data_IF_460905940743
#
_entry.id   IF_460905940743
#
_cell.length_a   1.000
_cell.length_b   1.000
_cell.length_c   1.000
_cell.angle_alpha   90.00
_cell.angle_beta   90.00
_cell.angle_gamma   90.00
#
_symmetry.space_group_name_H-M   'P 1'
#
loop_
_entity.id
_entity.type
_entity.pdbx_description
1 polymer ?
#
# COMPACT_ATOMS: atom_id res chain seq x y z
N UNK A 1 21.15 8.44 -0.45
CA UNK A 1 19.89 7.87 0.09
C UNK A 1 19.14 7.05 -1.15
N UNK A 2 18.34 5.98 -0.87
CA UNK A 2 17.48 5.42 -2.10
C UNK A 2 15.90 6.26 -1.66
N UNK A 3 15.45 6.28 -2.72
CA UNK A 3 13.96 7.17 -2.55
C UNK A 3 13.00 6.28 -1.72
N UNK A 4 12.67 6.66 -0.58
CA UNK A 4 11.16 6.13 0.36
C UNK A 4 10.21 5.66 -0.33
N UNK A 5 10.01 7.11 -1.48
CA UNK A 5 8.35 6.97 -2.45
C UNK A 5 8.70 5.71 -3.11
N UNK A 6 7.35 4.91 -3.39
CA UNK A 6 7.17 3.84 -3.81
C UNK A 6 5.52 4.03 -4.79
N UNK A 7 6.00 3.60 -5.97
CA UNK A 7 4.18 3.91 -6.69
C UNK A 7 3.75 2.89 -6.97
N UNK A 8 2.21 2.63 -5.98
CA UNK A 8 1.31 1.77 -6.11
C UNK A 8 0.57 1.74 -7.49
N UNK A 9 0.06 0.61 -7.72
CA UNK A 9 -0.18 0.43 -9.11
C UNK A 9 -1.80 0.18 -9.23
N UNK A 10 -2.49 0.16 -8.09
CA UNK A 10 -3.92 -1.17 -8.27
C UNK A 10 -4.70 0.00 -9.40
N UNK A 11 -4.58 1.18 -9.17
CA UNK A 11 -5.59 2.46 -10.31
C UNK A 11 -4.93 2.34 -11.91
N UNK A 12 -3.86 1.68 -11.56
CA UNK A 12 -3.09 1.15 -13.42
C UNK A 12 -4.08 0.08 -14.09
N UNK A 13 -4.82 -0.94 -13.23
CA UNK A 13 -4.82 -2.15 -13.78
C UNK A 13 -6.73 -2.17 -13.53
N UNK A 14 -7.30 -1.63 -12.02
CA UNK A 14 -8.56 -1.91 -11.47
C UNK A 14 -9.06 -0.45 -11.40
N UNK A 15 -10.31 -0.39 -11.19
CA UNK A 15 -11.02 0.82 -10.53
C UNK A 15 -10.53 0.68 -8.92
N UNK A 16 -9.84 1.83 -8.53
CA UNK A 16 -9.20 1.87 -6.73
C UNK A 16 -9.45 3.13 -6.55
N UNK A 17 -9.68 2.85 -5.48
CA UNK A 17 -9.73 3.93 -4.31
C UNK A 17 -11.38 4.86 -3.93
N UNK A 18 -11.58 6.03 -3.32
CA UNK A 18 -12.92 6.65 -3.48
C UNK A 18 -13.06 7.97 -4.22
N UNK A 19 -11.61 7.87 -4.49
CA UNK A 19 -11.85 9.88 -5.15
C UNK A 19 -12.78 9.91 -6.04
N UNK A 20 -12.84 11.24 -6.70
CA UNK A 20 -13.61 11.30 -7.79
C UNK A 20 -13.16 10.53 -8.94
N UNK A 21 -11.68 10.88 -9.09
CA UNK A 21 -10.65 9.77 -9.81
C UNK A 21 -10.27 8.43 -9.81
N UNK A 22 -11.57 7.36 -8.77
CA UNK A 22 -11.42 6.23 -8.76
C UNK A 22 -11.08 5.22 -9.69
N UNK A 23 -11.40 5.73 -11.02
CA UNK A 23 -11.07 5.14 -12.54
C UNK A 23 -10.25 4.54 -12.66
N UNK A 24 -9.90 3.20 -13.49
CA UNK A 24 -8.55 2.85 -14.07
C UNK A 24 -8.02 4.11 -14.99
N UNK A 25 -6.67 4.06 -14.87
CA UNK A 25 -5.98 5.01 -15.77
C UNK A 25 -5.88 4.92 -17.28
N UNK A 26 -5.75 5.26 -18.48
CA UNK A 26 -5.06 5.00 -19.38
C UNK A 26 -3.55 5.03 -19.42
N UNK A 27 -3.41 3.82 -20.26
CA UNK A 27 -2.27 3.29 -20.45
C UNK A 27 -1.10 4.30 -20.95
N UNK A 28 -1.59 5.58 -21.77
CA UNK A 28 -1.19 6.64 -21.97
C UNK A 28 -0.77 7.47 -20.23
N UNK A 29 -1.64 7.98 -19.56
CA UNK A 29 -1.31 8.45 -18.39
C UNK A 29 -0.60 7.62 -16.97
N UNK A 30 -0.72 6.24 -17.48
CA UNK A 30 0.36 5.27 -16.74
C UNK A 30 1.55 5.41 -17.14
N UNK A 31 1.68 5.67 -18.28
CA UNK A 31 3.44 5.62 -19.18
C UNK A 31 3.52 7.08 -18.38
N UNK A 32 3.22 8.19 -18.15
CA UNK A 32 3.22 9.35 -18.26
C UNK A 32 3.68 9.24 -16.88
N UNK A 33 2.86 9.10 -15.84
CA UNK A 33 3.34 9.09 -14.94
C UNK A 33 4.79 7.86 -14.20
N UNK A 34 4.92 6.93 -14.69
CA UNK A 34 5.95 6.16 -14.40
C UNK A 34 7.10 6.83 -14.99
N UNK A 35 6.95 7.17 -16.44
CA UNK A 35 8.28 8.72 -16.76
C UNK A 35 8.95 9.51 -16.00
N UNK A 36 7.43 10.22 -15.55
CA UNK A 36 8.00 11.07 -14.58
C UNK A 36 8.36 10.62 -13.02
N UNK A 37 7.83 9.41 -12.95
CA UNK A 37 8.49 8.73 -11.24
C UNK A 37 10.20 8.34 -11.49
N UNK A 38 10.24 8.25 -12.38
CA UNK A 38 11.92 7.89 -13.34
C UNK A 38 12.80 8.78 -13.30
N UNK A 39 11.86 10.38 -13.37
CA UNK A 39 12.87 11.39 -13.24
C UNK A 39 13.21 12.19 -12.31
N UNK A 40 12.20 11.98 -10.79
CA UNK A 40 12.38 12.08 -9.93
C UNK A 40 12.76 11.10 -9.26
N UNK A 41 13.57 9.90 -9.78
CA UNK A 41 14.43 9.18 -8.90
C UNK A 41 13.84 8.31 -8.04
N UNK A 42 12.44 7.89 -8.32
CA UNK A 42 11.42 6.78 -8.09
C UNK A 42 12.08 5.66 -8.34
N UNK A 43 12.13 4.23 -8.24
CA UNK A 43 12.65 3.09 -8.99
C UNK A 43 11.93 1.91 -8.36
N UNK A 44 10.85 2.23 -7.45
CA UNK A 44 10.10 1.15 -6.88
C UNK A 44 8.62 0.91 -7.61
N UNK A 45 7.97 0.00 -8.03
CA UNK A 45 6.70 -0.38 -8.37
C UNK A 45 6.20 -1.37 -6.97
N UNK A 46 4.66 -1.35 -6.62
CA UNK A 46 4.18 -1.83 -5.56
C UNK A 46 2.94 -2.34 -6.16
N UNK A 47 2.39 -3.64 -6.84
CA UNK A 47 1.53 -4.24 -7.90
C UNK A 47 1.14 -5.45 -6.78
N UNK A 48 0.31 -5.82 -7.64
CA UNK A 48 -0.54 -7.18 -6.80
C UNK A 48 -0.91 -8.34 -7.74
N UNK A 49 -1.03 -9.46 -8.37
CA UNK A 49 -1.97 -10.59 -9.01
C UNK A 49 -3.20 -10.06 -9.03
N UNK A 50 -3.99 -9.75 -8.12
CA UNK A 50 -5.16 -9.24 -8.12
C UNK A 50 -5.38 -7.85 -8.62
N UNK A 51 -4.60 -7.07 -8.84
CA UNK A 51 -4.97 -5.65 -9.60
C UNK A 51 -5.35 -5.69 -11.41
N UNK A 52 -6.65 -6.73 -11.21
CA UNK A 52 -6.97 -6.34 -12.58
C UNK A 52 -5.63 -7.09 -14.03
N UNK A 53 -5.40 -6.24 -14.87
CA UNK A 53 -5.02 -6.11 -15.90
C UNK A 53 -3.57 -5.48 -16.10
N UNK A 54 -2.99 -5.05 -14.58
CA UNK A 54 -1.91 -4.24 -14.16
C UNK A 54 -0.82 -4.61 -14.90
N UNK A 55 -0.43 -6.34 -14.09
CA UNK A 55 0.53 -7.33 -15.01
C UNK A 55 1.13 -6.93 -16.34
N UNK A 56 0.01 -7.04 -17.37
CA UNK A 56 -0.12 -6.61 -18.55
C UNK A 56 0.14 -5.73 -19.46
N UNK A 57 -0.30 -4.66 -18.40
CA UNK A 57 -0.09 -2.77 -18.76
C UNK A 57 0.93 -2.88 -18.88
N UNK A 58 1.90 -2.59 -17.10
CA UNK A 58 3.20 -2.47 -16.78
C UNK A 58 4.25 -3.01 -17.82
N UNK A 59 4.20 -4.66 -18.51
CA UNK A 59 4.81 -5.13 -19.44
C UNK A 59 4.76 -4.28 -20.58
N UNK A 60 3.72 -3.97 -21.11
CA UNK A 60 3.33 -3.39 -22.36
C UNK A 60 4.13 -2.13 -22.30
N UNK A 61 3.91 -1.62 -21.45
CA UNK A 61 4.95 -0.29 -21.19
C UNK A 61 6.19 -0.23 -21.38
N UNK A 62 6.63 -1.75 -20.43
CA UNK A 62 8.41 -1.40 -20.26
C UNK A 62 8.81 -1.05 -18.83
N UNK A 63 8.55 -1.60 -18.09
CA UNK A 63 9.18 -1.63 -16.91
C UNK A 63 10.80 -2.20 -15.91
N UNK A 64 11.49 -2.43 -17.40
CA UNK A 64 12.82 -3.39 -16.67
C UNK A 64 13.76 -3.32 -15.63
N UNK A 65 13.66 -1.83 -15.59
CA UNK A 65 14.39 -0.89 -14.75
C UNK A 65 14.42 -0.90 -13.78
N UNK A 66 12.40 -1.14 -13.19
CA UNK A 66 12.29 -1.17 -11.90
C UNK A 66 12.49 -2.11 -11.32
N UNK A 67 12.61 -1.91 -9.80
CA UNK A 67 11.67 -2.99 -8.67
C UNK A 67 10.82 -3.18 -8.59
N UNK A 68 10.32 -4.63 -8.81
CA UNK A 68 8.53 -4.66 -8.39
C UNK A 68 8.37 -5.83 -7.08
N UNK A 69 7.92 -4.98 -6.09
CA UNK A 69 7.12 -6.18 -5.00
C UNK A 69 5.36 -6.18 -5.92
N UNK A 70 5.37 -7.24 -5.94
CA UNK A 70 4.02 -8.11 -5.94
C UNK A 70 3.58 -8.92 -4.85
N UNK A 71 2.31 -8.98 -5.01
CA UNK A 71 1.06 -9.85 -3.84
C UNK A 71 0.64 -10.61 -4.37
N UNK A 72 1.00 -12.10 -3.68
CA UNK A 72 -0.14 -13.13 -3.71
C UNK A 72 -1.30 -13.03 -3.39
N UNK A 73 -2.41 -13.43 -3.76
CA UNK A 73 -3.78 -13.00 -3.41
C UNK A 73 -4.05 -13.98 -2.72
N UNK A 74 -5.32 -14.02 -1.90
CA UNK A 74 -6.18 -15.22 -1.02
C UNK A 74 -5.93 -16.12 -1.64
N UNK A 75 -5.55 -17.35 -0.96
CA UNK A 75 -5.58 -18.83 -1.45
C UNK A 75 -6.98 -19.27 -1.86
N UNK A 76 -7.58 -19.51 -2.84
CA UNK A 76 -8.41 -19.74 -3.51
C UNK A 76 -9.26 -20.89 -3.16
N UNK A 77 -10.59 -21.18 -2.76
CA UNK A 77 -11.39 -22.31 -2.24
C UNK A 77 -10.94 -23.49 -2.98
N UNK A 78 -11.00 -24.93 -2.35
CA UNK A 78 -10.64 -26.07 -3.41
C UNK A 78 -9.38 -26.33 -3.96
N UNK A 79 -8.17 -25.32 -3.80
CA UNK A 79 -6.96 -25.58 -4.36
C UNK A 79 -6.45 -26.43 -3.87
N UNK A 80 -6.01 -27.48 -4.00
CA UNK A 80 -5.35 -28.74 -3.77
C UNK A 80 -4.04 -29.19 -3.92
N UNK A 81 -3.06 -28.68 -4.55
CA UNK A 81 -1.68 -27.94 -4.40
C UNK A 81 -1.34 -26.95 -4.75
N UNK A 82 -1.01 -26.15 -3.35
CA UNK A 82 -0.87 -24.92 -3.06
C UNK A 82 0.55 -24.18 -3.35
N UNK A 83 1.55 -25.51 -3.57
CA UNK A 83 3.00 -24.81 -4.31
C UNK A 83 2.96 -24.56 -5.71
N UNK A 84 2.21 -25.43 -6.34
CA UNK A 84 1.81 -25.44 -7.79
C UNK A 84 1.36 -24.16 -7.94
N UNK A 85 0.24 -23.62 -7.55
CA UNK A 85 -0.69 -22.77 -7.77
C UNK A 85 0.36 -21.69 -7.41
N UNK A 86 0.49 -21.15 -6.72
CA UNK A 86 1.48 -19.81 -5.97
C UNK A 86 2.68 -20.47 -7.04
N UNK A 87 3.49 -21.12 -7.58
CA UNK A 87 4.28 -21.17 -8.67
C UNK A 87 3.82 -20.48 -9.82
N UNK A 88 2.78 -20.92 -10.51
CA UNK A 88 1.75 -20.68 -11.35
C UNK A 88 1.53 -19.39 -11.50
N UNK A 89 0.97 -19.37 -10.36
CA UNK A 89 0.58 -17.58 -10.11
C UNK A 89 1.61 -16.08 -10.28
N UNK A 90 2.84 -16.72 -9.95
CA UNK A 90 4.35 -15.82 -9.88
C UNK A 90 4.72 -16.05 -11.03
N UNK A 91 5.09 -17.23 -11.87
CA UNK A 91 5.64 -17.16 -13.14
C UNK A 91 4.58 -16.43 -14.25
N UNK A 92 3.65 -16.88 -13.96
CA UNK A 92 2.55 -15.89 -14.96
C UNK A 92 2.78 -14.48 -14.60
N UNK A 93 2.71 -13.86 -13.62
CA UNK A 93 3.05 -12.78 -12.95
C UNK A 93 4.44 -12.08 -13.54
N UNK A 94 5.22 -12.52 -13.54
CA UNK A 94 6.72 -12.05 -13.78
C UNK A 94 6.97 -12.03 -15.32
N UNK A 95 6.02 -12.99 -16.02
CA UNK A 95 6.16 -13.30 -17.36
C UNK A 95 5.00 -12.21 -18.01
N UNK A 96 4.15 -11.55 -17.51
CA UNK A 96 3.35 -10.83 -18.33
C UNK A 96 3.94 -9.20 -17.88
N UNK A 97 4.43 -9.38 -16.74
CA UNK A 97 5.41 -8.15 -16.28
C UNK A 97 6.95 -7.83 -17.31
N UNK A 98 7.16 -8.60 -17.56
CA UNK A 98 8.51 -8.41 -18.02
C UNK A 98 9.57 -8.72 -17.01
N UNK A 99 9.43 -9.54 -15.75
CA UNK A 99 10.49 -9.20 -14.73
C UNK A 99 11.48 -10.48 -14.80
N UNK A 100 12.41 -10.89 -14.62
CA UNK A 100 12.97 -11.87 -14.03
C UNK A 100 13.41 -12.54 -12.19
N UNK A 101 12.72 -11.30 -11.88
CA UNK A 101 13.26 -11.09 -10.84
C UNK A 101 12.23 -9.92 -9.58
N UNK A 102 11.78 -10.32 -8.77
CA UNK A 102 10.56 -9.36 -7.68
C UNK A 102 11.47 -9.24 -6.74
N UNK A 103 11.51 -7.68 -6.47
CA UNK A 103 12.46 -7.61 -5.75
C UNK A 103 11.70 -8.02 -4.08
N UNK A 104 10.11 -8.08 -4.28
CA UNK A 104 9.64 -9.15 -2.98
C UNK A 104 8.55 -9.27 -3.42
N UNK A 105 8.01 -10.76 -2.65
CA UNK A 105 6.80 -11.08 -2.50
C UNK A 105 6.15 -10.69 -1.19
N UNK A 106 5.28 -10.35 -1.58
CA UNK A 106 4.28 -10.36 -0.04
C UNK A 106 3.22 -11.35 -0.21
N UNK A 107 2.22 -11.89 0.83
CA UNK A 107 1.05 -12.62 0.92
C UNK A 107 0.45 -11.12 1.11
N UNK A 108 -0.76 -11.09 0.26
CA UNK A 108 -1.92 -10.31 0.53
C UNK A 108 -2.79 -10.48 1.73
N UNK A 109 -2.97 -11.49 1.96
CA UNK A 109 -4.00 -12.17 3.05
C UNK A 109 -3.21 -13.02 4.29
N UNK A 110 -2.78 -12.25 5.33
CA UNK A 110 -1.93 -12.49 6.53
C UNK A 110 -2.91 -14.26 7.45
N UNK A 111 -4.03 -13.76 6.90
CA UNK A 111 -4.44 -15.65 7.26
C UNK A 111 -4.22 -16.63 6.66
N UNK A 112 -3.94 -16.44 5.64
CA UNK A 112 -4.00 -17.87 4.34
C UNK A 112 -2.28 -18.31 5.56
N UNK A 113 -1.58 -18.03 6.52
CA UNK A 113 -0.62 -18.51 6.94
C UNK A 113 -0.65 -19.65 7.89
N UNK A 114 -2.08 -19.27 8.79
CA UNK A 114 -2.65 -19.66 10.07
C UNK A 114 -3.39 -20.81 8.90
N UNK A 115 -4.23 -20.98 8.49
CA UNK A 115 -5.04 -21.63 7.71
C UNK A 115 -4.56 -23.12 7.01
N UNK A 116 -5.05 -24.15 6.58
CA UNK A 116 -4.91 -25.20 6.34
C UNK A 116 -3.71 -25.81 5.67
N UNK A 117 -3.56 -24.69 4.46
CA UNK A 117 -2.20 -24.62 3.57
C UNK A 117 -1.13 -23.88 4.36
N UNK A 118 -0.81 -23.12 5.68
CA UNK A 118 0.17 -22.38 5.96
C UNK A 118 1.45 -22.62 5.68
N UNK A 119 1.52 -24.10 6.06
CA UNK A 119 2.72 -24.71 5.83
C UNK A 119 3.15 -24.66 4.15
N UNK A 120 2.92 -25.25 3.35
CA UNK A 120 2.38 -25.58 2.10
C UNK A 120 3.26 -23.83 1.34
N UNK A 121 2.80 -22.96 2.07
CA UNK A 121 2.50 -21.24 1.44
C UNK A 121 3.84 -21.40 1.56
N UNK A 122 4.16 -20.74 3.18
CA UNK A 122 5.88 -20.99 3.68
C UNK A 122 6.91 -21.91 2.85
N UNK A 123 6.90 -23.03 2.77
CA UNK A 123 7.78 -23.49 1.94
C UNK A 123 7.93 -23.03 0.14
N UNK A 124 6.45 -22.70 0.00
CA UNK A 124 6.45 -22.15 -1.17
C UNK A 124 6.99 -21.14 -1.31
N UNK A 125 6.86 -20.32 -0.47
CA UNK A 125 7.80 -18.92 -0.70
C UNK A 125 9.29 -18.81 -0.36
N UNK A 126 9.66 -20.15 0.33
CA UNK A 126 11.09 -19.60 0.10
C UNK A 126 12.17 -20.79 -0.75
N UNK A 127 11.12 -21.59 -1.37
CA UNK A 127 11.75 -22.41 -2.41
C UNK A 127 11.51 -21.62 -3.31
N UNK A 128 10.70 -20.33 -4.19
CA UNK A 128 10.87 -18.86 -4.83
C UNK A 128 12.33 -18.19 -4.67
N UNK A 129 12.37 -17.94 -3.17
CA UNK A 129 13.18 -17.34 -2.95
C UNK A 129 14.77 -18.01 -2.98
N UNK A 130 14.68 -19.26 -2.62
CA UNK A 130 16.04 -19.94 -3.16
C UNK A 130 16.51 -20.22 -4.80
N UNK A 131 15.62 -19.96 -5.25
CA UNK A 131 15.10 -19.97 -6.79
C UNK A 131 15.45 -18.28 -7.31
N UNK A 132 15.64 -17.22 -6.46
CA UNK A 132 16.23 -16.06 -6.67
C UNK A 132 14.65 -15.53 -7.99
N UNK A 133 13.64 -16.17 -7.82
CA UNK A 133 12.45 -15.80 -8.20
C UNK A 133 11.78 -14.13 -7.36
N UNK A 134 12.54 -13.71 -6.26
CA UNK A 134 12.46 -13.20 -5.21
C UNK A 134 13.70 -12.83 -4.95
N UNK A 135 13.94 -11.48 -4.22
CA UNK A 135 15.01 -11.66 -3.51
C UNK A 135 14.59 -11.59 -1.82
N UNK A 136 13.56 -11.12 -1.50
CA UNK A 136 12.41 -10.94 0.18
C UNK A 136 11.13 -11.45 -0.10
N UNK A 137 10.80 -12.20 0.95
CA UNK A 137 9.57 -12.71 1.45
C UNK A 137 8.54 -11.81 2.72
N UNK A 138 7.65 -11.06 1.92
CA UNK A 138 7.03 -10.50 3.09
C UNK A 138 5.26 -10.54 3.62
N UNK A 139 4.85 -9.60 4.00
CA UNK A 139 3.65 -9.77 4.86
C UNK A 139 2.67 -8.37 4.08
N UNK A 140 1.38 -8.57 3.94
CA UNK A 140 0.87 -6.91 3.95
C UNK A 140 -0.07 -7.35 5.22
N UNK A 141 -0.33 -6.00 6.48
CA UNK A 141 -1.32 -6.73 7.28
C UNK A 141 -2.26 -5.58 7.89
N UNK A 142 -2.82 -5.62 8.55
CA UNK A 142 -4.00 -4.70 8.77
C UNK A 142 -3.75 -3.77 10.19
N UNK A 143 -3.36 -5.05 11.43
CA UNK A 143 -3.47 -5.30 12.50
C UNK A 143 -2.15 -5.58 13.33
N UNK A 144 -2.01 -5.20 14.67
CA UNK A 144 -0.63 -5.72 15.40
C UNK A 144 -0.94 -7.23 15.23
N UNK A 145 -1.45 -7.40 15.87
CA UNK A 145 -2.08 -8.90 15.88
C UNK A 145 -1.75 -9.69 14.94
N UNK A 146 -1.94 -9.37 13.73
CA UNK A 146 -1.80 -10.17 11.79
C UNK A 146 -0.41 -10.60 12.01
N UNK A 147 0.28 -9.53 11.91
CA UNK A 147 1.73 -9.79 12.20
C UNK A 147 2.68 -10.17 13.57
N UNK A 148 2.04 -10.14 14.93
CA UNK A 148 2.15 -10.98 16.30
C UNK A 148 2.05 -12.70 15.90
N UNK A 149 1.00 -12.59 14.90
CA UNK A 149 1.12 -14.39 14.35
C UNK A 149 1.54 -14.61 13.70
N UNK A 150 2.21 -13.99 12.80
CA UNK A 150 3.16 -14.44 11.38
C UNK A 150 4.63 -14.71 12.26
N UNK A 151 4.94 -13.71 13.02
CA UNK A 151 6.01 -13.79 13.80
C UNK A 151 6.34 -15.08 14.28
N UNK A 152 5.35 -15.84 15.25
CA UNK A 152 5.19 -17.24 15.79
C UNK A 152 5.79 -18.11 14.87
N UNK A 153 5.22 -17.86 13.33
CA UNK A 153 5.62 -18.99 12.33
C UNK A 153 6.78 -18.94 11.59
N UNK A 154 6.89 -17.35 11.31
CA UNK A 154 8.40 -17.08 10.38
C UNK A 154 8.83 -15.65 10.72
N UNK A 155 9.76 -15.18 10.67
CA UNK A 155 10.13 -13.71 10.25
C UNK A 155 9.79 -13.33 9.23
N UNK A 156 9.34 -12.25 9.01
CA UNK A 156 9.59 -11.67 7.11
C UNK A 156 10.33 -10.47 7.23
N UNK A 157 10.89 -10.50 5.60
CA UNK A 157 11.44 -9.40 5.76
C UNK A 157 11.34 -8.09 5.01
N UNK A 158 10.05 -7.65 4.66
CA UNK A 158 9.02 -6.70 4.74
C UNK A 158 7.51 -7.09 5.19
N UNK A 159 7.05 -5.94 6.03
CA UNK A 159 5.81 -5.97 6.43
C UNK A 159 4.91 -4.54 5.64
N UNK A 160 4.27 -4.45 5.19
CA UNK A 160 3.82 -3.81 4.55
C UNK A 160 1.86 -3.07 5.04
N UNK A 161 2.01 -2.48 5.46
CA UNK A 161 0.98 -1.88 6.67
C UNK A 161 0.10 -0.52 6.54
N UNK A 162 -1.28 -0.60 6.66
CA UNK A 162 -1.75 1.29 6.26
C UNK A 162 -1.35 1.86 7.48
N UNK A 163 -0.93 3.31 7.22
CA UNK A 163 -0.30 4.11 8.11
C UNK A 163 -1.18 5.42 7.42
N UNK A 164 -2.05 6.38 8.59
CA UNK A 164 -2.38 7.32 7.85
C UNK A 164 -1.69 8.34 8.57
N UNK A 165 -2.53 9.95 8.88
CA UNK A 165 -2.91 10.60 9.89
C UNK A 165 -3.95 10.70 10.94
N UNK A 166 -4.89 9.63 10.11
CA UNK A 166 -6.29 9.23 10.44
C UNK A 166 -6.18 7.73 11.22
N UNK A 167 -5.34 6.90 10.84
CA UNK A 167 -5.21 5.68 10.91
C UNK A 167 -3.58 5.67 11.78
N UNK A 168 -3.67 5.67 13.11
CA UNK A 168 -2.45 5.51 13.75
C UNK A 168 -2.39 4.36 14.77
N UNK A 169 -3.62 3.48 14.40
CA UNK A 169 -3.37 1.91 14.75
C UNK A 169 -1.86 1.47 15.25
N UNK A 170 -1.32 1.14 14.45
CA UNK A 170 0.01 1.00 14.23
C UNK A 170 1.16 1.31 15.09
N UNK A 171 1.20 3.16 15.11
CA UNK A 171 2.21 3.74 15.74
C UNK A 171 1.79 3.79 17.04
N UNK A 172 1.28 3.24 17.38
CA UNK A 172 0.74 2.75 19.24
C UNK A 172 1.84 2.47 19.92
N UNK A 173 2.42 2.99 20.80
CA UNK A 173 3.68 2.18 21.15
C UNK A 173 5.25 1.86 20.59
N UNK A 174 5.79 2.63 19.54
CA UNK A 174 6.31 2.92 18.78
C UNK A 174 6.60 1.80 18.05
N UNK A 175 5.28 1.04 17.85
CA UNK A 175 5.23 -0.47 17.25
C UNK A 175 5.97 -0.40 15.89
N UNK A 176 6.02 0.17 15.20
CA UNK A 176 6.79 0.49 13.74
C UNK A 176 8.50 0.31 14.39
N UNK A 177 8.44 1.03 15.15
CA UNK A 177 10.38 1.04 15.63
C UNK A 177 10.60 -0.12 16.27
N UNK A 178 9.77 -0.52 16.84
CA UNK A 178 10.21 -2.03 17.44
C UNK A 178 10.12 -3.39 15.99
N UNK A 179 9.57 -3.02 14.65
CA UNK A 179 9.30 -4.17 13.59
C UNK A 179 10.80 -3.92 13.18
N UNK A 180 11.04 -2.59 12.60
CA UNK A 180 12.13 -2.14 12.28
C UNK A 180 13.89 -2.65 12.79
N UNK A 181 13.44 -2.54 14.28
CA UNK A 181 14.53 -3.02 15.21
C UNK A 181 15.08 -4.34 14.91
N UNK A 182 13.79 -5.28 14.78
CA UNK A 182 14.40 -6.78 14.44
C UNK A 182 14.80 -6.59 12.82
N UNK A 183 15.01 -5.73 12.38
CA UNK A 183 15.46 -5.92 10.86
C UNK A 183 14.63 -6.30 10.05
N UNK A 184 13.07 -5.92 10.17
CA UNK A 184 12.13 -6.03 9.44
C UNK A 184 11.82 -4.92 8.75
N UNK A 185 11.68 -4.65 6.97
CA UNK A 185 11.41 -3.53 6.52
C UNK A 185 10.09 -2.96 6.83
N UNK A 186 10.06 -1.66 6.84
CA UNK A 186 8.69 -0.94 7.11
C UNK A 186 7.95 -0.81 5.87
N UNK A 187 7.13 -1.01 5.28
CA UNK A 187 6.53 -0.43 4.09
C UNK A 187 4.83 0.11 4.42
N UNK A 188 4.77 1.46 4.13
CA UNK A 188 3.13 1.82 4.85
C UNK A 188 2.71 2.50 3.24
N UNK A 189 1.38 2.22 3.42
CA UNK A 189 0.13 1.93 2.63
C UNK A 189 -0.86 2.95 3.12
N UNK A 190 -1.70 3.48 1.77
CA UNK A 190 -3.35 4.12 2.24
C UNK A 190 -2.89 5.25 2.76
N UNK A 191 -2.00 5.89 2.36
CA UNK A 191 -1.48 7.46 3.01
C UNK A 191 -2.63 8.11 2.82
N UNK A 192 -3.41 8.33 1.91
CA UNK A 192 -4.73 9.32 1.74
C UNK A 192 -5.93 8.55 1.83
N UNK A 193 -5.83 7.50 3.03
CA UNK A 193 -6.89 6.61 3.16
C UNK A 193 -8.00 5.92 1.98
N UNK A 194 -7.16 5.70 0.51
CA UNK A 194 -7.98 5.33 -0.54
C UNK A 194 -8.19 6.53 -1.49
N UNK A 195 -7.53 7.76 -0.99
CA UNK A 195 -8.20 9.15 -1.71
C UNK A 195 -9.33 9.95 -0.94
N UNK A 196 -9.83 9.24 0.23
CA UNK A 196 -11.17 10.09 0.83
C UNK A 196 -9.79 10.72 1.85
N UNK A 197 -8.87 11.29 2.01
CA UNK A 197 -8.57 12.46 2.67
C UNK A 197 -8.44 13.43 2.06
N UNK A 198 -8.44 13.33 0.77
CA UNK A 198 -8.26 14.21 -0.39
C UNK A 198 -9.07 15.05 -0.73
N UNK A 199 -10.25 14.55 -0.47
CA UNK A 199 -11.71 15.23 -0.78
C UNK A 199 -11.91 16.16 -0.20
N UNK A 200 -12.48 17.47 -0.83
CA UNK A 200 -13.58 18.53 -0.33
C UNK A 200 -14.26 18.15 0.57
N UNK A 201 -14.33 18.95 1.40
CA UNK A 201 -15.54 18.32 1.92
C UNK A 201 -16.75 18.62 1.97
N UNK A 202 -16.95 19.44 0.90
CA UNK A 202 -18.40 19.86 -0.03
C UNK A 202 -19.17 18.45 -0.84
N UNK A 203 -17.87 17.34 -1.05
CA UNK A 203 -17.90 17.06 -2.44
C UNK A 203 -18.01 15.15 -1.35
N UNK A 204 -17.52 15.27 -0.21
CA UNK A 204 -17.10 13.44 0.68
C UNK A 204 -18.72 12.62 0.08
N UNK A 205 -18.04 11.35 -0.40
CA UNK A 205 -19.26 10.32 -0.60
C UNK A 205 -20.27 10.19 0.24
N UNK A 206 -21.19 9.47 -0.05
CA UNK A 206 -22.48 9.63 0.35
C UNK A 206 -22.52 8.93 1.72
N UNK A 207 -21.58 7.57 1.63
CA UNK A 207 -21.51 6.31 2.79
C UNK A 207 -20.69 7.01 4.02
N UNK A 208 -19.77 7.89 3.58
CA UNK A 208 -18.81 8.71 4.62
C UNK A 208 -19.69 10.40 5.16
N UNK A 209 -20.62 10.29 4.22
CA UNK A 209 -21.09 11.79 5.63
C UNK A 209 -21.58 11.90 6.76
N UNK A 210 -22.14 10.29 7.82
CA UNK A 210 -22.22 9.76 8.88
C UNK A 210 -21.02 10.77 9.40
N UNK A 211 -19.55 10.32 9.21
CA UNK A 211 -19.08 10.92 10.09
C UNK A 211 -18.65 12.80 9.97
N UNK A 212 -19.67 13.56 10.12
CA UNK A 212 -19.83 14.60 9.97
C UNK A 212 -18.54 15.59 10.96
N UNK A 213 -18.65 15.43 11.90
CA UNK A 213 -17.79 16.00 13.52
C UNK A 213 -16.58 15.45 13.23
N UNK A 214 -16.54 14.79 12.18
CA UNK A 214 -14.74 13.96 12.01
C UNK A 214 -14.65 15.30 10.67
N UNK A 215 -15.16 14.92 9.92
CA UNK A 215 -15.12 16.30 8.46
C UNK A 215 -15.13 17.59 8.61
N UNK A 216 -16.21 17.99 10.03
CA UNK A 216 -15.38 19.50 10.54
C UNK A 216 -14.20 19.84 11.26
N UNK A 217 -14.12 18.82 11.73
CA UNK A 217 -12.27 18.59 12.42
C UNK A 217 -11.63 18.73 11.87
N UNK A 218 -11.75 17.96 10.47
CA UNK A 218 -10.43 17.40 9.63
C UNK A 218 -10.10 19.32 8.86
N UNK A 219 -11.43 19.79 8.34
CA UNK A 219 -11.73 21.33 7.75
C UNK A 219 -10.38 22.50 8.87
N UNK A 220 -11.39 22.23 10.04
CA UNK A 220 -11.05 23.07 10.84
C UNK A 220 -9.66 23.06 10.86
N UNK A 221 -9.16 22.04 11.50
CA UNK A 221 -7.54 21.84 11.47
C UNK A 221 -6.64 22.00 10.45
N UNK A 222 -6.76 21.80 9.04
CA UNK A 222 -6.76 21.76 7.96
C UNK A 222 -6.07 23.69 7.59
N UNK A 223 -7.08 24.23 7.78
CA UNK A 223 -7.39 25.82 8.28
C UNK A 223 -6.50 26.44 8.95
N UNK A 224 -6.30 25.95 10.18
CA UNK A 224 -5.64 26.24 11.13
C UNK A 224 -4.22 26.61 10.86
N UNK A 225 -3.91 25.18 10.28
CA UNK A 225 -2.35 24.78 9.85
C UNK A 225 -2.19 25.38 9.05
N UNK A 226 -2.72 26.10 7.73
CA UNK A 226 -2.62 26.08 6.39
C UNK A 226 -2.20 25.27 5.32
N UNK A 227 -2.71 24.40 5.56
CA UNK A 227 -2.20 23.23 4.89
C UNK A 227 -3.81 22.62 3.74
N UNK A 228 -2.74 22.31 2.70
CA UNK A 228 -3.27 21.10 1.94
C UNK A 228 -3.74 19.71 2.28
N UNK A 229 -4.99 18.78 2.31
CA UNK A 229 -5.22 17.54 2.87
C UNK A 229 -3.82 16.75 1.98
N UNK A 230 -3.68 16.90 0.93
CA UNK A 230 -2.14 16.34 0.29
C UNK A 230 -0.94 16.45 0.99
N UNK A 231 -0.84 17.73 1.51
CA UNK A 231 0.18 17.95 2.28
C UNK A 231 0.58 17.60 3.61
N UNK A 232 -0.59 17.92 4.46
CA UNK A 232 -1.00 17.46 5.72
C UNK A 232 -0.43 15.86 5.77
N UNK A 233 -1.36 14.85 4.87
CA UNK A 233 -0.75 13.42 4.91
C UNK A 233 0.66 13.44 4.68
N UNK A 234 0.82 13.90 3.13
CA UNK A 234 2.40 13.28 3.23
C UNK A 234 3.37 13.97 3.97
N UNK A 235 3.44 15.46 4.97
CA UNK A 235 3.98 15.56 5.64
C UNK A 235 4.18 14.71 7.14
N UNK A 236 2.98 14.43 7.31
CA UNK A 236 2.83 13.32 8.85
C UNK A 236 3.58 12.11 8.09
N UNK A 237 3.43 11.14 7.44
CA UNK A 237 3.98 10.51 7.03
C UNK A 237 5.53 10.25 6.68
N UNK A 238 6.06 11.10 6.12
CA UNK A 238 7.55 11.48 6.11
C UNK A 238 8.35 11.79 7.67
N UNK A 239 7.36 11.98 8.29
CA UNK A 239 8.02 12.61 10.12
C UNK A 239 8.38 11.27 10.76
N UNK A 240 7.62 9.87 10.26
CA UNK A 240 7.71 8.50 11.02
C UNK A 240 8.50 7.99 11.05
N UNK A 241 9.22 7.64 11.93
CA UNK A 241 10.82 6.94 11.98
C UNK A 241 10.36 5.21 11.88
N UNK A 242 11.60 4.98 11.33
CA UNK A 242 11.18 3.02 11.52
C UNK A 242 10.47 2.69 10.35
N UNK A 243 10.06 3.61 9.15
CA UNK A 243 9.83 3.64 7.91
C UNK A 243 11.15 3.33 6.69
N UNK A 244 10.51 2.44 5.86
CA UNK A 244 11.56 2.17 4.80
C UNK A 244 11.10 2.95 3.28
N UNK A 245 9.99 2.69 3.21
CA UNK A 245 9.34 2.84 1.84
C UNK A 245 7.72 2.89 2.10
N UNK A 246 7.07 4.08 1.36
CA UNK A 246 5.80 4.69 1.16
C UNK A 246 4.96 4.74 -0.13
N UNK A 247 4.13 3.67 -0.18
CA UNK A 247 3.31 3.41 -1.35
C UNK A 247 2.35 4.39 -1.32
N UNK A 248 2.54 5.17 -2.51
CA UNK A 248 1.56 5.94 -2.88
C UNK A 248 0.67 5.83 -3.90
N UNK A 249 -0.48 5.97 -3.90
CA UNK A 249 -1.16 5.90 -5.68
C UNK A 249 -1.46 7.11 -5.83
N UNK A 250 -1.12 7.38 -7.27
CA UNK A 250 -0.99 8.40 -8.07
C UNK A 250 -1.77 8.38 -9.73
N UNK A 251 -2.83 9.69 -9.32
CA UNK A 251 -3.67 9.48 -10.64
C UNK A 251 -3.50 10.33 -11.94
N UNK A 252 -2.54 11.50 -11.82
CA UNK A 252 -1.34 11.72 -12.51
C UNK A 252 -0.20 12.56 -12.33
N UNK A 253 0.69 13.21 -13.12
CA UNK A 253 1.82 13.23 -12.81
C UNK A 253 2.36 14.67 -11.97
N UNK A 254 1.09 15.37 -11.96
CA UNK A 254 0.71 16.84 -11.41
C UNK A 254 0.46 16.47 -10.16
N UNK A 255 -0.27 15.54 -9.81
CA UNK A 255 -0.55 14.62 -8.59
C UNK A 255 0.47 14.04 -7.94
N UNK A 256 1.82 13.11 -8.82
CA UNK A 256 2.97 12.86 -8.72
C UNK A 256 4.06 13.97 -7.96
N UNK A 257 4.09 15.09 -8.61
CA UNK A 257 4.95 16.40 -8.67
C UNK A 257 4.35 17.36 -6.89
N UNK A 258 2.92 17.20 -6.66
CA UNK A 258 2.20 17.65 -5.41
C UNK A 258 3.53 16.64 -4.46
N UNK A 259 3.02 15.28 -4.40
CA UNK A 259 3.79 14.54 -3.17
C UNK A 259 5.31 14.47 -3.26
N UNK A 260 5.66 14.81 -4.26
CA UNK A 260 7.16 15.14 -4.02
C UNK A 260 7.91 16.22 -3.82
N UNK A 261 7.11 17.34 -4.26
CA UNK A 261 6.85 18.52 -3.34
C UNK A 261 6.66 18.65 -2.06
N UNK A 262 5.73 18.30 -1.40
CA UNK A 262 5.87 17.89 -0.38
C UNK A 262 6.47 16.97 1.04
N UNK A 263 6.86 15.61 0.34
CA UNK A 263 7.80 14.85 0.69
C UNK A 263 9.46 15.74 1.17
N UNK A 264 9.68 16.96 0.54
CA UNK A 264 10.78 17.71 1.25
C UNK A 264 10.66 18.75 1.75
N UNK A 265 9.28 18.76 1.92
CA UNK A 265 8.84 19.62 3.24
C UNK A 265 9.02 19.34 4.70
N UNK A 266 9.46 20.10 5.94
CA UNK A 266 9.53 19.88 7.04
C UNK A 266 7.97 18.95 7.89
N UNK A 267 8.23 18.11 8.70
CA UNK A 267 6.80 17.04 9.34
C UNK A 267 6.32 18.74 9.78
N UNK A 268 5.02 18.34 10.26
CA UNK A 268 3.98 18.91 10.24
C UNK A 268 3.95 19.12 11.89
N UNK A 269 3.95 20.64 12.44
CA UNK A 269 4.05 20.94 13.56
C UNK A 269 3.20 20.63 14.55
N UNK A 270 1.76 20.32 14.52
CA UNK A 270 1.27 20.28 15.36
C UNK A 270 0.49 18.45 14.92
N UNK A 271 0.13 17.77 15.60
CA UNK A 271 -0.91 16.34 15.00
C UNK A 271 -2.23 17.27 15.43
N UNK A 272 -3.28 16.45 14.17
CA UNK A 272 -4.72 16.95 14.20
C UNK A 272 -4.83 15.44 15.55
N UNK A 273 -5.87 16.17 16.93
CA UNK A 273 -6.31 15.89 18.11
C UNK A 273 -7.38 14.79 17.64
N UNK A 274 -7.64 13.69 17.37
CA UNK A 274 -9.17 13.28 16.67
C UNK A 274 -9.54 12.73 18.66
N UNK A 275 -10.66 12.82 18.71
CA UNK A 275 -11.62 12.31 19.84
C UNK A 275 -10.90 10.82 19.63
N UNK A 276 -11.04 10.00 21.09
CA UNK A 276 -9.91 8.78 21.51
C UNK A 276 -10.38 7.60 20.74
N UNK A 277 -11.59 7.61 19.68
CA UNK A 277 -12.24 6.47 19.02
C UNK A 277 -12.66 7.38 17.84
N UNK A 278 -11.74 7.16 16.77
CA UNK A 278 -12.52 7.16 15.24
C UNK A 278 -12.65 5.74 15.04
N UNK A 279 -13.98 6.02 14.58
CA UNK A 279 -14.78 4.32 13.81
C UNK A 279 -13.86 4.04 13.68
N UNK A 280 -13.74 3.03 13.84
CA UNK A 280 -12.81 1.41 12.74
C UNK A 280 -13.51 1.33 11.40
N UNK A 281 -14.76 1.65 11.07
CA UNK A 281 -15.51 1.67 9.86
C UNK A 281 -14.98 2.77 9.14
N UNK A 282 -14.51 4.21 9.82
CA UNK A 282 -13.74 5.33 8.89
C UNK A 282 -12.46 5.10 8.35
N UNK A 283 -11.80 4.21 9.22
CA UNK A 283 -10.42 4.10 9.13
C UNK A 283 -10.00 2.61 8.37
N UNK A 284 -10.70 1.73 8.05
CA UNK A 284 -10.56 0.34 7.74
C UNK A 284 -11.54 -0.13 6.37
N UNK A 285 -10.79 0.50 5.22
CA UNK A 285 -11.23 -0.18 3.55
C UNK A 285 -11.84 -1.32 3.65
N UNK A 286 -11.53 -2.04 4.18
CA UNK A 286 -12.40 -4.04 4.58
C UNK A 286 -14.05 -3.88 4.81
N UNK A 287 -14.00 -2.63 5.68
CA UNK A 287 -15.47 -2.42 5.66
C UNK A 287 -16.15 -1.67 5.31
N UNK A 288 -15.92 -0.55 4.21
CA UNK A 288 -16.70 -0.26 3.41
C UNK A 288 -17.66 -1.05 2.16
N UNK A 289 -17.42 -1.68 1.88
CA UNK A 289 -18.29 -2.89 1.13
C UNK A 289 -18.87 -3.42 1.65
N UNK A 290 -19.35 -3.75 2.94
CA UNK A 290 -20.45 -4.42 3.32
C UNK A 290 -22.03 -4.11 3.48
N UNK A 291 -21.95 -3.06 3.18
CA UNK A 291 -23.17 -2.29 3.09
C UNK A 291 -23.31 -2.03 1.66
N UNK A 292 -23.03 -2.59 0.23
CA UNK A 292 -23.87 -2.41 -0.79
C UNK A 292 -24.05 -4.10 -1.37
N UNK A 293 -25.17 -3.84 -0.86
CA UNK A 293 -25.98 -5.37 -0.54
C UNK A 293 -27.48 -4.98 -0.74
#
# INVERSE_FOLDING_TARGET
MENKLVIGTANFGMNYGQGMDSKRLSEQTTKEILQFARRLGIKTLDTAISYGDCSKRLGFIGIEDWKVITKIPKIPNGINDVNDWVKHSISQSAQEIGVSMFEAILIHNPGDFVGEHGKELLWSLKDLKKKRVTKKIGVSIYEKKDLETILNIFQPEIVQCPVNIVDKRLLKNEYLHEISNMGIEVHIRSIFLQGLLTYDTENIPVEFTRFKDFWQNWKSWLSSQKLTPVEACVRFVNSIQGIDKIVIGVNSTLHLQEIFHYFSKPPIKEEPRWGSDLETELIDPRLWNQNKT
#
